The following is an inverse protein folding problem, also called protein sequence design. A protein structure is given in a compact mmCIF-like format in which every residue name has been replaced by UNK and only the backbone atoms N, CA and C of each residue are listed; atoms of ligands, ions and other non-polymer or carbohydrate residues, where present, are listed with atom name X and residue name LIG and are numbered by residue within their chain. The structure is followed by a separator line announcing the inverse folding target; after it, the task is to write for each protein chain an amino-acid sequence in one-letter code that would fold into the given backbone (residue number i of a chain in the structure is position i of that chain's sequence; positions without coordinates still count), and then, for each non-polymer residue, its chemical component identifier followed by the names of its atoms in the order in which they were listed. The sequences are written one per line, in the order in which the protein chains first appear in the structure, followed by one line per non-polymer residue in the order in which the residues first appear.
data_IF_651243175497
#
_entry.id   IF_651243175497
#
_cell.length_a   1.000
_cell.length_b   1.000
_cell.length_c   1.000
_cell.angle_alpha   90.00
_cell.angle_beta   90.00
_cell.angle_gamma   90.00
#
_symmetry.space_group_name_H-M   'P 1'
#
loop_
_entity.id
_entity.type
_entity.pdbx_description
1 polymer ?
#
# COMPACT_ATOMS: atom_id res chain seq x y z
N UNK A 1 5.37 -9.56 -34.80
CA UNK A 1 6.43 -8.35 -34.74
C UNK A 1 7.19 -9.03 -33.84
N UNK A 2 8.19 -9.72 -34.09
CA UNK A 2 9.41 -10.44 -34.15
C UNK A 2 10.94 -9.56 -33.24
N UNK A 3 10.28 -9.28 -31.55
CA UNK A 3 11.51 -8.70 -30.92
C UNK A 3 12.46 -9.10 -30.49
N UNK A 4 13.51 -8.32 -30.76
CA UNK A 4 15.01 -8.93 -31.36
C UNK A 4 15.47 -9.50 -29.50
N UNK A 5 16.30 -10.39 -29.55
CA UNK A 5 16.86 -11.26 -28.26
C UNK A 5 18.04 -10.71 -27.71
N UNK A 6 19.11 -9.53 -28.07
CA UNK A 6 19.97 -8.88 -27.91
C UNK A 6 20.01 -7.75 -27.05
N UNK A 7 19.50 -7.03 -26.13
CA UNK A 7 19.54 -5.93 -25.32
C UNK A 7 19.17 -6.60 -23.48
N UNK A 8 20.58 -6.75 -22.77
CA UNK A 8 20.55 -7.03 -21.28
C UNK A 8 19.49 -5.95 -20.95
N UNK A 9 18.65 -7.01 -19.89
CA UNK A 9 17.69 -6.86 -18.92
C UNK A 9 16.45 -5.83 -19.53
N UNK A 10 16.28 -6.67 -20.49
CA UNK A 10 14.70 -6.28 -20.89
C UNK A 10 14.12 -6.77 -19.86
N UNK A 11 13.20 -6.73 -18.68
CA UNK A 11 11.87 -7.01 -18.10
C UNK A 11 11.00 -7.34 -18.41
N UNK A 12 10.41 -8.65 -19.37
CA UNK A 12 9.30 -8.55 -20.36
C UNK A 12 8.57 -9.06 -19.38
N UNK A 13 6.92 -8.78 -19.73
CA UNK A 13 5.95 -9.52 -19.02
C UNK A 13 4.94 -8.68 -18.43
N UNK A 14 3.92 -8.49 -17.30
CA UNK A 14 2.87 -8.12 -17.40
C UNK A 14 3.13 -6.24 -15.99
N UNK A 15 2.79 -5.34 -16.53
CA UNK A 15 3.25 -4.75 -15.55
C UNK A 15 2.54 -4.63 -14.44
N UNK A 16 2.94 -4.35 -13.12
CA UNK A 16 2.25 -4.80 -12.56
C UNK A 16 0.82 -4.28 -12.29
N UNK A 17 0.48 -2.99 -12.37
CA UNK A 17 -0.89 -2.53 -12.72
C UNK A 17 -2.05 -3.01 -13.41
N UNK A 18 -1.68 -3.98 -14.17
CA UNK A 18 -2.64 -4.50 -14.58
C UNK A 18 -3.04 -5.91 -13.67
N UNK A 19 -1.62 -6.48 -13.45
CA UNK A 19 -1.98 -7.48 -12.17
C UNK A 19 -2.94 -6.98 -10.96
N UNK A 20 -2.61 -6.26 -10.27
CA UNK A 20 -3.15 -5.55 -9.49
C UNK A 20 -4.50 -5.54 -9.81
N UNK A 21 -5.27 -4.77 -10.75
CA UNK A 21 -6.70 -4.73 -11.56
C UNK A 21 -7.40 -6.11 -11.18
N UNK A 22 -6.49 -7.22 -12.46
CA UNK A 22 -6.94 -8.04 -12.20
C UNK A 22 -7.29 -9.24 -10.82
N UNK A 23 -6.16 -8.65 -10.06
CA UNK A 23 -6.76 -9.13 -8.69
C UNK A 23 -8.17 -8.95 -8.39
N UNK A 24 -8.15 -7.30 -7.96
CA UNK A 24 -9.61 -6.47 -7.54
C UNK A 24 -10.88 -7.24 -8.33
N UNK A 25 -10.47 -7.93 -9.82
CA UNK A 25 -11.80 -7.81 -10.47
C UNK A 25 -11.84 -9.43 -10.51
N UNK A 26 -11.24 -10.64 -9.94
CA UNK A 26 -11.16 -11.82 -10.65
C UNK A 26 -10.77 -12.46 -9.55
N UNK A 27 -9.96 -12.40 -8.40
CA UNK A 27 -9.67 -13.09 -7.30
C UNK A 27 -10.52 -12.94 -5.82
N UNK A 28 -10.64 -14.03 -5.37
CA UNK A 28 -11.44 -13.57 -3.91
C UNK A 28 -10.74 -13.68 -3.12
N UNK A 29 -9.81 -14.58 -2.55
CA UNK A 29 -8.79 -14.35 -1.50
C UNK A 29 -7.57 -14.03 -1.67
N UNK A 30 -6.87 -13.63 -0.48
CA UNK A 30 -5.34 -13.29 -1.22
C UNK A 30 -4.28 -14.57 -1.22
N UNK A 31 -4.45 -15.63 -1.23
CA UNK A 31 -4.28 -16.53 -1.65
C UNK A 31 -4.47 -17.21 -3.32
N UNK A 32 -5.41 -16.56 -3.52
CA UNK A 32 -6.10 -16.36 -5.43
C UNK A 32 -4.84 -15.73 -5.78
N UNK A 33 -4.55 -14.14 -5.72
CA UNK A 33 -4.19 -13.13 -5.40
C UNK A 33 -2.79 -13.45 -5.35
N UNK A 34 -1.77 -14.27 -4.40
CA UNK A 34 -0.63 -14.55 -4.34
C UNK A 34 -0.81 -15.27 -5.25
N UNK A 35 -1.62 -16.57 -5.84
CA UNK A 35 -1.12 -17.43 -6.63
C UNK A 35 -1.45 -16.52 -8.20
N UNK A 36 -2.18 -15.96 -9.03
CA UNK A 36 -2.22 -14.94 -10.10
C UNK A 36 -0.35 -13.91 -10.08
N UNK A 37 -0.19 -13.64 -8.76
CA UNK A 37 1.23 -12.50 -8.88
C UNK A 37 2.39 -13.77 -9.46
N UNK A 38 2.05 -14.94 -8.39
CA UNK A 38 3.57 -15.99 -8.97
C UNK A 38 3.41 -17.06 -10.17
N UNK A 39 2.27 -16.86 -11.08
CA UNK A 39 2.04 -17.09 -12.17
C UNK A 39 1.96 -16.22 -13.56
N UNK A 40 1.93 -15.13 -12.96
CA UNK A 40 2.28 -13.84 -13.91
C UNK A 40 3.67 -13.58 -14.36
N UNK A 41 4.17 -13.40 -15.19
CA UNK A 41 5.84 -12.71 -15.57
C UNK A 41 5.80 -11.35 -15.37
N UNK A 42 6.48 -11.20 -13.97
CA UNK A 42 6.26 -9.68 -13.85
C UNK A 42 7.61 -8.84 -14.44
N UNK A 43 7.92 -7.96 -14.42
CA UNK A 43 8.43 -6.50 -14.37
C UNK A 43 9.51 -5.68 -13.68
N UNK A 44 8.42 -5.64 -12.65
CA UNK A 44 9.14 -4.65 -11.63
C UNK A 44 9.69 -5.15 -9.92
N UNK A 45 10.11 -4.37 -9.29
CA UNK A 45 10.41 -5.10 -7.88
C UNK A 45 10.14 -4.01 -6.90
N UNK A 46 8.79 -4.77 -6.14
CA UNK A 46 7.79 -3.58 -5.54
C UNK A 46 7.58 -4.28 -3.91
N UNK A 47 6.87 -3.78 -3.22
CA UNK A 47 6.07 -4.40 -2.55
C UNK A 47 4.21 -4.31 -2.91
N UNK A 48 3.83 -5.44 -2.34
CA UNK A 48 2.12 -5.17 -2.66
C UNK A 48 1.72 -5.89 -1.21
N UNK A 49 0.93 -4.76 -0.72
CA UNK A 49 -0.37 -5.29 0.51
C UNK A 49 -1.53 -6.04 -0.19
N UNK A 50 -1.45 -7.44 -0.13
CA UNK A 50 -2.66 -8.22 -0.26
C UNK A 50 -3.39 -8.52 0.73
N UNK A 51 -5.09 -8.24 1.31
CA UNK A 51 -5.34 -9.09 2.13
C UNK A 51 -6.69 -9.03 2.10
N UNK A 52 -7.79 -9.91 2.58
CA UNK A 52 -9.21 -10.07 1.96
C UNK A 52 -10.08 -9.99 3.40
N UNK A 53 -11.09 -10.44 3.27
CA UNK A 53 -12.11 -10.40 4.52
C UNK A 53 -12.71 -11.65 5.02
N UNK A 54 -12.48 -12.69 4.39
CA UNK A 54 -12.65 -13.98 4.47
C UNK A 54 -11.67 -14.40 5.70
N UNK A 55 -10.15 -14.24 5.79
CA UNK A 55 -8.88 -14.31 6.52
C UNK A 55 -9.12 -13.15 7.59
N UNK A 56 -9.62 -11.78 7.19
CA UNK A 56 -9.17 -10.55 8.39
C UNK A 56 -7.73 -10.61 8.49
N UNK A 57 -6.93 -10.87 7.17
CA UNK A 57 -5.63 -10.73 7.53
C UNK A 57 -4.94 -9.78 5.80
N UNK A 58 -3.65 -9.64 6.40
CA UNK A 58 -3.35 -8.83 5.31
C UNK A 58 -1.58 -9.61 5.25
N UNK A 59 -0.91 -9.92 3.94
CA UNK A 59 0.33 -10.04 3.57
C UNK A 59 0.88 -9.25 2.68
N UNK A 60 1.78 -9.07 3.23
CA UNK A 60 3.17 -7.87 1.96
C UNK A 60 3.42 -9.18 1.06
N UNK A 61 3.76 -8.94 0.22
CA UNK A 61 4.37 -9.38 -0.92
C UNK A 61 5.68 -8.78 -1.26
N UNK A 62 6.63 -9.11 -0.84
CA UNK A 62 7.80 -8.73 -2.01
C UNK A 62 7.86 -9.55 -3.31
N UNK A 63 7.66 -8.66 -4.43
CA UNK A 63 7.31 -8.92 -5.87
C UNK A 63 8.14 -8.52 -6.52
N UNK A 64 8.83 -9.29 -7.21
CA UNK A 64 9.80 -8.94 -8.46
C UNK A 64 9.78 -9.59 -9.42
N UNK A 65 10.80 -9.58 -10.62
CA UNK A 65 10.86 -9.87 -11.42
C UNK A 65 11.45 -11.43 -11.29
N UNK A 66 12.25 -12.18 -10.49
CA UNK A 66 13.07 -13.32 -9.99
C UNK A 66 12.37 -13.56 -8.78
N UNK A 67 11.46 -12.74 -8.19
CA UNK A 67 11.39 -13.63 -6.59
C UNK A 67 9.91 -13.23 -6.32
N UNK A 68 9.10 -14.07 -5.83
CA UNK A 68 7.84 -13.59 -5.04
C UNK A 68 7.80 -14.28 -3.61
N UNK A 69 7.67 -13.26 -2.30
CA UNK A 69 8.23 -13.67 -1.06
C UNK A 69 6.60 -13.19 -0.46
N UNK A 70 5.70 -13.57 -0.18
CA UNK A 70 4.54 -13.33 1.06
C UNK A 70 5.06 -13.29 2.29
N UNK A 71 4.61 -12.06 2.97
CA UNK A 71 5.34 -12.71 4.33
C UNK A 71 3.82 -11.60 5.68
N UNK A 72 3.81 -12.32 6.56
CA UNK A 72 2.60 -11.68 7.27
C UNK A 72 2.98 -11.38 8.68
N UNK A 73 2.40 -10.75 9.17
CA UNK A 73 3.06 -9.99 10.57
C UNK A 73 4.15 -10.49 11.54
N UNK A 74 4.31 -11.80 11.86
CA UNK A 74 4.73 -12.84 12.37
C UNK A 74 6.02 -13.22 11.14
N UNK A 75 5.96 -13.39 10.57
CA UNK A 75 6.96 -13.46 9.42
C UNK A 75 7.64 -12.31 8.55
N UNK A 76 8.00 -11.63 8.46
CA UNK A 76 8.40 -10.19 8.32
C UNK A 76 9.37 -9.65 8.90
N UNK A 77 10.73 -9.44 8.09
CA UNK A 77 11.80 -9.50 9.36
C UNK A 77 11.68 -8.49 9.77
N UNK A 78 12.55 -8.81 11.19
CA UNK A 78 12.32 -7.80 12.27
C UNK A 78 13.55 -6.79 12.83
N UNK A 79 13.88 -5.87 12.73
CA UNK A 79 15.28 -5.38 12.94
C UNK A 79 14.66 -4.28 13.87
N UNK A 80 16.40 -2.97 14.02
CA UNK A 80 15.88 -1.71 14.95
C UNK A 80 15.19 -0.73 14.29
N UNK A 81 15.58 -0.64 12.96
CA UNK A 81 14.83 0.10 11.97
C UNK A 81 12.99 -0.24 12.05
N UNK A 82 12.67 -1.65 12.21
CA UNK A 82 11.77 -1.84 11.55
C UNK A 82 11.17 -2.71 12.88
N UNK A 83 10.79 -2.66 13.61
CA UNK A 83 10.05 -3.96 15.12
C UNK A 83 9.36 -4.25 15.00
N UNK A 84 9.19 -5.50 15.29
CA UNK A 84 7.75 -6.33 15.71
C UNK A 84 7.07 -5.49 16.20
N UNK A 85 5.60 -5.52 15.85
CA UNK A 85 4.32 -4.83 16.34
C UNK A 85 3.56 -6.41 16.13
N UNK A 86 2.87 -7.55 17.88
CA UNK A 86 1.63 -7.69 17.42
C UNK A 86 0.62 -7.13 16.49
N UNK A 87 -0.04 -8.40 15.62
CA UNK A 87 -1.03 -7.97 14.25
C UNK A 87 -1.05 -6.60 13.42
N UNK A 88 0.15 -6.27 13.56
CA UNK A 88 0.68 -5.17 12.68
C UNK A 88 1.63 -5.19 12.13
N UNK A 89 1.46 -5.30 9.78
CA UNK A 89 2.47 -5.91 9.39
C UNK A 89 2.36 -4.72 8.27
N UNK A 90 4.08 -3.72 8.11
CA UNK A 90 3.91 -2.19 7.38
C UNK A 90 5.32 -2.49 6.50
N UNK A 91 5.48 -2.02 5.62
CA UNK A 91 6.74 -1.68 5.14
C UNK A 91 7.19 0.15 4.98
N UNK A 92 8.04 0.65 5.76
CA UNK A 92 8.36 1.66 5.70
C UNK A 92 9.18 2.81 4.62
N UNK A 93 9.15 3.65 4.63
CA UNK A 93 9.52 4.07 3.07
C UNK A 93 10.97 4.00 3.45
N UNK A 94 11.48 3.49 2.28
CA UNK A 94 13.00 3.95 1.82
C UNK A 94 13.64 5.32 2.72
N UNK A 95 14.60 5.34 3.10
CA UNK A 95 15.37 6.20 3.65
C UNK A 95 15.59 7.57 2.79
N UNK A 96 15.07 8.23 2.69
CA UNK A 96 15.12 9.52 1.83
C UNK A 96 15.92 10.41 3.50
N UNK A 97 16.40 11.12 3.43
CA UNK A 97 16.96 12.05 3.85
C UNK A 97 15.92 13.13 4.59
N UNK A 98 15.67 12.41 5.88
CA UNK A 98 14.97 13.48 6.64
C UNK A 98 14.62 13.27 8.16
N UNK A 99 14.64 14.03 9.26
CA UNK A 99 14.60 13.91 10.31
C UNK A 99 13.40 12.99 10.93
N UNK A 100 12.97 12.34 9.91
CA UNK A 100 11.53 11.76 10.44
C UNK A 100 11.36 10.39 11.23
N UNK A 101 10.53 10.19 12.46
CA UNK A 101 10.03 9.35 12.96
C UNK A 101 10.44 8.01 12.31
N UNK A 102 10.77 6.93 12.49
CA UNK A 102 10.17 5.30 11.79
C UNK A 102 8.88 5.17 11.55
N UNK A 103 8.68 4.83 10.56
CA UNK A 103 6.66 4.38 10.90
C UNK A 103 6.89 3.25 11.76
N UNK A 104 7.66 2.74 12.08
CA UNK A 104 7.27 1.45 13.38
C UNK A 104 7.14 2.43 14.70
N UNK A 105 7.76 3.37 14.82
CA UNK A 105 8.01 3.61 16.11
C UNK A 105 6.59 4.72 16.50
N UNK A 106 6.07 5.59 15.45
CA UNK A 106 4.86 6.07 15.23
C UNK A 106 3.40 4.51 15.22
N UNK A 107 3.74 3.49 14.42
CA UNK A 107 3.11 2.76 14.95
C UNK A 107 3.09 2.36 16.36
N UNK A 108 4.06 1.95 16.86
CA UNK A 108 4.37 1.17 18.28
C UNK A 108 3.53 1.84 19.01
N UNK A 109 3.56 3.39 19.06
CA UNK A 109 3.19 4.69 19.99
C UNK A 109 1.02 4.45 19.71
N UNK A 110 1.08 3.89 18.90
CA UNK A 110 -0.70 3.60 18.67
C UNK A 110 -0.76 2.47 18.73
N UNK A 111 -0.26 1.93 19.02
CA UNK A 111 -0.75 -0.03 18.95
C UNK A 111 -1.67 -0.10 20.01
N UNK A 112 -2.53 -0.89 19.76
CA UNK A 112 -4.19 -1.56 20.48
C UNK A 112 -5.03 -0.24 20.01
N UNK A 113 -4.44 1.08 19.37
CA UNK A 113 -5.69 2.44 18.88
C UNK A 113 -5.30 2.66 17.69
N UNK A 114 -4.78 1.67 16.80
CA UNK A 114 -4.72 2.40 15.35
C UNK A 114 -5.78 2.02 14.83
N UNK A 115 -6.07 3.35 14.46
CA UNK A 115 -7.94 3.71 13.61
C UNK A 115 -7.51 4.41 12.32
N UNK A 116 -8.49 4.38 11.79
CA UNK A 116 -8.04 5.45 10.37
C UNK A 116 -7.37 6.88 10.79
N UNK A 117 -7.92 7.31 12.05
CA UNK A 117 -7.82 8.37 12.27
C UNK A 117 -6.31 8.57 12.80
N UNK A 118 -5.86 7.78 13.60
CA UNK A 118 -4.73 7.42 13.95
C UNK A 118 -3.47 7.05 12.67
N UNK A 119 -4.11 6.54 11.63
CA UNK A 119 -3.06 6.45 10.60
C UNK A 119 -3.01 7.50 9.69
N UNK A 120 -4.11 8.55 9.20
CA UNK A 120 -3.85 9.81 8.48
C UNK A 120 -3.45 10.67 9.11
N UNK A 121 -3.83 10.95 10.59
CA UNK A 121 -3.24 12.12 11.51
C UNK A 121 -1.79 12.24 12.08
N UNK A 122 -1.56 10.90 12.17
CA UNK A 122 -0.35 10.60 13.18
C UNK A 122 1.07 9.49 11.75
N UNK A 123 0.10 9.02 11.55
CA UNK A 123 1.19 8.34 11.01
C UNK A 123 1.94 9.18 9.32
N UNK A 124 0.53 9.28 8.57
CA UNK A 124 0.67 9.71 6.83
C UNK A 124 1.70 11.19 7.15
N UNK A 125 0.93 12.44 8.33
CA UNK A 125 1.10 13.72 8.51
C UNK A 125 2.39 13.81 9.68
N UNK A 126 2.55 13.06 10.06
CA UNK A 126 3.82 13.36 10.93
C UNK A 126 5.31 12.74 9.80
N UNK A 127 4.93 11.77 9.50
CA UNK A 127 5.92 11.13 8.38
C UNK A 127 5.81 12.19 7.19
N UNK A 128 5.36 12.95 6.94
CA UNK A 128 4.88 13.54 5.39
C UNK A 128 5.15 12.60 3.96
N UNK A 129 3.90 11.57 4.72
CA UNK A 129 4.14 10.44 3.31
C UNK A 129 2.84 10.49 2.90
N UNK A 130 2.62 10.03 1.57
CA UNK A 130 1.71 10.53 0.59
C UNK A 130 1.22 11.99 0.10
N UNK A 131 2.23 12.73 -0.42
CA UNK A 131 2.95 14.45 -0.92
C UNK A 131 1.21 14.12 -1.48
N UNK A 132 1.14 13.24 -2.94
CA UNK A 132 0.09 13.68 -3.96
C UNK A 132 -1.48 13.42 -3.56
N UNK A 133 -1.53 12.03 -2.95
CA UNK A 133 -2.77 11.16 -2.57
C UNK A 133 -2.52 10.37 -1.51
N UNK A 134 -3.26 10.17 -0.30
CA UNK A 134 -3.57 9.71 0.68
C UNK A 134 -4.70 8.65 0.66
N UNK A 135 -4.68 7.75 0.62
CA UNK A 135 -6.00 7.01 1.07
C UNK A 135 -5.83 5.32 2.10
N UNK A 136 -6.62 5.82 2.80
CA UNK A 136 -6.90 5.03 4.18
C UNK A 136 -8.07 3.91 4.49
N UNK A 137 -7.86 2.37 4.11
CA UNK A 137 -9.21 1.86 4.31
C UNK A 137 -9.46 1.50 5.63
N UNK A 138 -10.32 1.39 6.00
CA UNK A 138 -11.17 0.63 7.15
C UNK A 138 -11.86 -0.64 6.57
N UNK A 139 -11.61 -1.83 6.57
CA UNK A 139 -11.99 -2.59 6.16
C UNK A 139 -13.27 -3.38 6.92
N UNK A 140 -13.54 -2.84 8.36
CA UNK A 140 -14.93 -3.42 9.58
C UNK A 140 -15.83 -2.49 9.12
N UNK A 141 -15.44 -1.32 8.72
CA UNK A 141 -16.41 0.21 8.70
C UNK A 141 -16.91 0.06 7.79
N UNK A 142 -16.75 -1.06 6.16
CA UNK A 142 -16.26 -0.04 5.02
C UNK A 142 -16.42 1.17 4.51
N UNK A 143 -15.37 1.98 5.33
CA UNK A 143 -15.01 3.19 5.10
C UNK A 143 -13.19 3.39 4.51
N UNK A 144 -13.62 4.47 3.23
CA UNK A 144 -12.56 4.78 2.86
C UNK A 144 -11.96 6.25 2.81
N UNK A 145 -11.20 6.40 3.22
CA UNK A 145 -10.73 8.19 4.06
C UNK A 145 -9.54 8.53 2.84
N UNK A 146 -10.04 9.54 1.99
CA UNK A 146 -9.19 9.96 1.28
C UNK A 146 -8.56 11.47 1.15
N UNK A 147 -7.26 11.96 0.87
CA UNK A 147 -7.31 12.98 0.66
C UNK A 147 -6.13 13.33 -0.26
N UNK A 148 -6.12 14.28 -1.06
CA UNK A 148 -5.36 14.65 -2.77
C UNK A 148 -4.63 16.29 -2.42
N UNK A 149 -3.28 16.25 -3.26
CA UNK A 149 -2.36 17.31 -3.13
C UNK A 149 -3.68 18.61 -3.40
N UNK A 150 -2.76 19.85 -3.28
CA UNK A 150 -3.53 21.18 -3.89
C UNK A 150 -3.03 21.05 -5.41
N UNK A 151 -4.47 21.75 -6.61
CA UNK A 151 -3.12 21.99 -7.74
C UNK A 151 -2.20 22.43 -7.77
N UNK A 152 -1.10 22.06 -8.23
CA UNK A 152 -0.04 23.29 -8.37
C UNK A 152 0.11 24.83 -8.75
N UNK A 153 0.07 25.78 -8.38
CA UNK A 153 -0.16 27.14 -9.23
C UNK A 153 1.83 27.59 -8.19
N UNK A 154 2.44 28.24 -9.74
CA UNK A 154 3.51 28.96 -9.48
C UNK A 154 3.48 30.31 -8.53
N UNK A 155 4.82 30.02 -8.03
CA UNK A 155 5.12 31.07 -6.80
C UNK A 155 4.27 31.11 -5.28
N UNK A 156 2.80 29.87 -5.18
CA UNK A 156 2.21 29.33 -3.94
C UNK A 156 2.87 28.19 -3.11
N UNK A 157 2.86 28.44 -2.33
CA UNK A 157 3.20 27.25 -1.42
C UNK A 157 2.38 25.93 -1.51
N UNK A 158 2.70 24.26 -2.01
CA UNK A 158 1.79 23.47 -1.96
C UNK A 158 0.96 23.19 -0.85
N UNK A 159 0.09 22.67 -0.82
CA UNK A 159 -0.56 22.05 -0.02
C UNK A 159 -0.01 20.37 0.05
N UNK A 160 0.49 19.53 0.63
CA UNK A 160 0.68 18.23 0.16
C UNK A 160 -0.69 17.60 0.43
N UNK A 161 -1.01 16.21 0.30
CA UNK A 161 -2.06 15.49 0.70
C UNK A 161 -1.93 15.41 1.78
N UNK A 162 -1.16 15.05 2.74
CA UNK A 162 -1.06 14.77 4.51
C UNK A 162 -1.32 15.81 5.21
N UNK A 163 -1.38 16.86 4.59
CA UNK A 163 -1.60 18.33 5.68
C UNK A 163 -3.07 18.43 5.16
N UNK A 164 -3.78 17.74 3.95
CA UNK A 164 -5.33 18.65 3.65
C UNK A 164 -6.39 17.66 4.87
N UNK A 165 -7.59 18.34 4.40
CA UNK A 165 -8.66 17.18 5.10
C UNK A 165 -9.01 16.38 4.75
N UNK A 166 -9.53 15.44 5.03
CA UNK A 166 -9.69 13.57 4.26
C UNK A 166 -11.38 13.76 4.11
N UNK A 167 -11.58 13.33 2.81
CA UNK A 167 -12.97 12.83 2.24
C UNK A 167 -13.20 11.70 3.07
N UNK A 168 -14.11 11.04 3.47
CA UNK A 168 -14.64 9.85 4.03
C UNK A 168 -15.88 9.72 3.01
N UNK A 169 -15.71 8.27 2.60
CA UNK A 169 -16.25 7.68 1.59
C UNK A 169 -16.92 6.39 2.21
N UNK A 170 -18.69 6.29 2.17
CA UNK A 170 -19.29 4.86 2.73
C UNK A 170 -19.03 3.55 1.63
N UNK A 171 -18.09 2.74 1.11
CA UNK A 171 -18.07 1.70 0.55
C UNK A 171 -19.60 1.10 -0.08
N UNK A 172 -20.03 0.68 1.45
CA UNK A 172 -21.42 -0.12 0.83
C UNK A 172 -22.42 0.92 0.60
N UNK A 173 -22.20 1.77 0.80
CA UNK A 173 -23.61 3.10 -0.17
C UNK A 173 -22.90 2.97 -1.58
N UNK A 174 -21.48 3.51 -1.78
CA UNK A 174 -21.59 3.47 -3.03
C UNK A 174 -21.63 2.27 -3.65
N UNK A 175 -21.22 1.17 -3.54
CA UNK A 175 -21.57 -0.24 -4.25
C UNK A 175 -22.92 0.06 -4.44
N UNK A 176 -23.74 -0.10 -3.32
CA UNK A 176 -24.94 -0.78 -3.86
C UNK A 176 -25.39 0.74 -4.88
N UNK A 177 -25.25 1.41 -5.17
CA UNK A 177 -25.61 2.14 -6.14
C UNK A 177 -26.19 1.89 -7.44
N UNK A 178 -27.34 1.88 -7.87
CA UNK A 178 -27.27 1.48 -9.58
C UNK A 178 -27.63 2.75 -10.25
N UNK A 179 -27.15 2.18 -11.16
CA UNK A 179 -26.84 3.55 -12.19
C UNK A 179 -28.03 3.59 -13.15
#
# INVERSE_FOLDING_TARGET
MQIDKNMGNSRRGTPFTFVLRDILQFDKTKEDAINRMNTTDRTCSIFVGVGDSTSDQMDIVEYSYESLTPYNSTSYPTYTAHPYIEDVIYVDKHVQPSSDPCLGNVLNEGWGNIDAKYLFQQAAARLQTGDMHVAVYDYLNQFMYVSNAQIYVSGQPQLMAYERPYVRLNMSAIFNEEL
#
